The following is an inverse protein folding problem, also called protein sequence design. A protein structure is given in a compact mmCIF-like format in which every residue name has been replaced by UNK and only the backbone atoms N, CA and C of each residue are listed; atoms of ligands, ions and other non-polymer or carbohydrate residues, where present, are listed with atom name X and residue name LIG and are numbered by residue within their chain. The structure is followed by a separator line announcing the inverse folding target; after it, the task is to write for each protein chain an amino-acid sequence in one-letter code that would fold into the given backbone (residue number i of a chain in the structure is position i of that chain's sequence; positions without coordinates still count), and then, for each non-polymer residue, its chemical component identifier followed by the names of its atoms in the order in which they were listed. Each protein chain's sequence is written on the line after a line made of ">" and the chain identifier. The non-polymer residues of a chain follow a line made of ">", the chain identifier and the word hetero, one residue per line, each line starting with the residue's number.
data_IF_046445416809
#
_entry.id   IF_046445416809
#
_cell.length_a   1.000
_cell.length_b   1.000
_cell.length_c   1.000
_cell.angle_alpha   90.00
_cell.angle_beta   90.00
_cell.angle_gamma   90.00
#
_symmetry.space_group_name_H-M   'P 1'
#
loop_
_entity.id
_entity.type
_entity.pdbx_description
1 polymer ?
#
# COMPACT_ATOMS: atom_id res chain seq x y z
N UNK A 1 7.07 -13.79 -20.69
CA UNK A 1 8.37 -12.60 -20.55
C UNK A 1 7.90 -12.07 -22.27
N UNK A 2 7.42 -10.73 -22.22
CA UNK A 2 7.07 -9.99 -22.91
C UNK A 2 8.85 -9.48 -23.68
N UNK A 3 9.15 -9.30 -24.44
CA UNK A 3 10.42 -8.90 -25.53
C UNK A 3 10.65 -7.69 -24.87
N UNK A 4 11.16 -7.27 -24.21
CA UNK A 4 11.58 -5.79 -23.97
C UNK A 4 12.43 -4.86 -25.89
N UNK A 5 11.47 -4.20 -25.79
CA UNK A 5 11.57 -3.45 -27.14
C UNK A 5 12.80 -2.58 -26.73
N UNK A 6 14.14 -2.94 -27.05
CA UNK A 6 15.07 -2.52 -26.95
C UNK A 6 15.47 -1.47 -27.88
N UNK A 7 14.45 -1.79 -29.16
CA UNK A 7 14.79 -0.58 -29.93
C UNK A 7 14.06 0.41 -30.07
N UNK A 8 13.09 0.45 -29.57
CA UNK A 8 12.50 2.07 -29.04
C UNK A 8 13.11 2.81 -28.37
N UNK A 9 13.48 2.18 -27.15
CA UNK A 9 14.26 2.96 -25.91
C UNK A 9 15.81 3.65 -27.06
N UNK A 10 16.31 2.99 -27.74
CA UNK A 10 17.39 3.38 -28.52
C UNK A 10 16.96 4.61 -29.61
N UNK A 11 15.56 4.38 -30.08
CA UNK A 11 15.07 5.52 -30.84
C UNK A 11 14.79 6.69 -29.97
N UNK A 12 14.43 6.83 -28.55
CA UNK A 12 14.16 7.82 -27.89
C UNK A 12 15.34 8.24 -27.50
N UNK A 13 16.50 7.93 -27.45
CA UNK A 13 18.08 8.25 -26.86
C UNK A 13 18.39 8.90 -27.75
N UNK A 14 17.80 8.69 -29.48
CA UNK A 14 18.51 9.99 -30.21
C UNK A 14 17.40 10.97 -30.09
N UNK A 15 16.34 11.45 -29.80
CA UNK A 15 16.15 12.55 -29.51
C UNK A 15 16.40 13.66 -28.82
N UNK A 16 16.81 15.19 -29.79
CA UNK A 16 17.71 15.91 -29.51
C UNK A 16 17.13 16.63 -28.14
N UNK A 17 15.66 16.86 -28.09
CA UNK A 17 15.03 17.82 -27.02
C UNK A 17 14.40 16.79 -25.97
N UNK A 18 15.21 17.63 -24.51
CA UNK A 18 15.44 16.93 -23.56
C UNK A 18 13.95 16.02 -23.25
N UNK A 19 12.69 17.02 -23.23
CA UNK A 19 11.66 17.40 -22.65
C UNK A 19 11.00 15.92 -24.08
N UNK A 20 11.16 15.81 -25.20
CA UNK A 20 10.39 14.95 -25.61
C UNK A 20 10.95 13.67 -25.67
N UNK A 21 12.58 13.79 -25.14
CA UNK A 21 12.95 12.33 -25.18
C UNK A 21 12.33 11.94 -23.38
N UNK A 22 12.12 12.80 -22.96
CA UNK A 22 11.28 12.03 -21.26
C UNK A 22 9.62 11.56 -21.74
N UNK A 23 9.07 12.09 -22.50
CA UNK A 23 7.83 11.56 -23.40
C UNK A 23 7.91 10.66 -23.75
N UNK A 24 9.19 10.39 -24.40
CA UNK A 24 9.57 8.98 -25.31
C UNK A 24 9.53 8.15 -24.53
N UNK A 25 10.60 7.99 -23.45
CA UNK A 25 10.70 6.62 -22.70
C UNK A 25 9.22 7.04 -21.84
N UNK A 26 8.22 7.66 -21.25
CA UNK A 26 7.51 7.40 -20.55
C UNK A 26 6.36 6.88 -21.80
N UNK A 27 6.30 7.25 -22.87
CA UNK A 27 5.27 6.55 -23.87
C UNK A 27 5.71 4.87 -23.83
N UNK A 28 7.03 4.52 -23.79
CA UNK A 28 7.54 3.08 -23.94
C UNK A 28 6.88 2.63 -22.50
N UNK A 29 7.16 3.31 -21.68
CA UNK A 29 7.04 2.76 -20.03
C UNK A 29 5.30 1.95 -19.89
N UNK A 30 4.39 3.23 -20.50
CA UNK A 30 2.96 3.62 -20.53
C UNK A 30 2.29 2.07 -21.66
N UNK A 31 3.20 1.86 -22.38
CA UNK A 31 3.22 0.96 -23.24
C UNK A 31 2.77 -0.77 -23.51
N UNK A 32 4.12 -0.73 -22.20
CA UNK A 32 3.84 -1.95 -21.58
C UNK A 32 2.61 -2.49 -20.45
N UNK A 33 2.05 -1.05 -20.19
CA UNK A 33 1.11 -1.31 -18.97
C UNK A 33 -0.29 -0.72 -19.64
N UNK A 34 -0.78 -1.16 -21.31
CA UNK A 34 -1.79 -0.80 -21.77
C UNK A 34 -2.71 -2.29 -21.97
N UNK A 35 -2.88 -2.32 -21.01
CA UNK A 35 -4.75 -3.14 -20.60
C UNK A 35 -5.33 -2.36 -20.46
N UNK A 36 -6.60 -1.92 -20.64
CA UNK A 36 -8.10 -1.83 -20.20
C UNK A 36 -7.76 0.23 -19.95
N UNK A 37 -8.57 0.76 -21.24
CA UNK A 37 -9.45 2.31 -20.75
C UNK A 37 -10.55 1.57 -19.71
N UNK A 38 -10.66 3.07 -18.86
CA UNK A 38 -11.96 3.06 -18.11
C UNK A 38 -12.24 2.90 -16.97
N UNK A 39 -11.39 2.25 -15.79
CA UNK A 39 -11.27 1.89 -14.79
C UNK A 39 -10.29 2.53 -13.76
N UNK A 40 -10.22 3.09 -12.85
CA UNK A 40 -8.97 3.18 -12.00
C UNK A 40 -8.02 1.86 -11.70
N UNK A 41 -6.96 1.83 -12.51
CA UNK A 41 -5.86 0.42 -12.68
C UNK A 41 -5.48 0.34 -10.93
N UNK A 42 -6.37 -0.81 -10.73
CA UNK A 42 -5.26 -0.60 -9.38
C UNK A 42 -4.14 -1.52 -9.47
N UNK A 43 -3.31 -0.99 -8.86
CA UNK A 43 -1.75 -1.35 -8.33
C UNK A 43 -1.88 -2.70 -8.22
N UNK A 44 -0.41 -3.46 -8.52
CA UNK A 44 -0.41 -4.59 -7.88
C UNK A 44 -0.58 -4.94 -6.21
N UNK A 45 -0.28 -3.56 -5.64
CA UNK A 45 -0.20 -3.85 -4.19
C UNK A 45 -1.38 -3.13 -3.78
N UNK A 46 -2.57 -3.22 -4.18
CA UNK A 46 -4.13 -2.81 -4.04
C UNK A 46 -4.69 -4.28 -4.27
N UNK A 47 -4.04 -4.80 -5.52
CA UNK A 47 -4.38 -6.27 -5.81
C UNK A 47 -3.97 -7.32 -5.20
N UNK A 48 -2.87 -7.86 -4.14
CA UNK A 48 -2.26 -8.21 -3.26
C UNK A 48 -3.02 -8.37 -2.38
N UNK A 49 -3.48 -6.45 -1.89
CA UNK A 49 -3.97 -7.07 -0.55
C UNK A 49 -5.06 -7.50 -0.59
N UNK A 50 -6.09 -7.42 -1.81
CA UNK A 50 -7.44 -7.76 -2.04
C UNK A 50 -7.41 -9.65 -1.91
N UNK A 51 -6.77 -9.94 -3.01
CA UNK A 51 -6.40 -11.32 -3.29
C UNK A 51 -6.22 -12.10 -1.94
N UNK A 52 -5.23 -11.50 -1.14
CA UNK A 52 -4.75 -11.86 0.45
C UNK A 52 -5.89 -12.59 1.28
N UNK A 53 -7.05 -11.40 1.31
CA UNK A 53 -7.99 -10.81 1.95
C UNK A 53 -9.35 -11.85 1.29
N UNK A 54 -9.37 -12.27 0.33
CA UNK A 54 -10.28 -13.19 -0.51
C UNK A 54 -10.10 -14.41 0.03
N UNK A 55 -8.94 -14.92 0.82
CA UNK A 55 -8.58 -16.17 1.00
C UNK A 55 -9.18 -16.38 2.96
N UNK A 56 -9.44 -15.36 3.36
CA UNK A 56 -10.29 -15.26 4.69
C UNK A 56 -10.71 -16.32 4.82
N UNK A 57 -10.95 -17.33 5.82
CA UNK A 57 -11.74 -18.00 6.26
C UNK A 57 -12.57 -17.76 7.56
N UNK A 58 -13.85 -18.05 8.06
CA UNK A 58 -14.15 -17.89 9.39
C UNK A 58 -13.60 -18.36 10.26
N UNK A 59 -12.39 -19.00 10.35
CA UNK A 59 -11.37 -19.71 11.08
C UNK A 59 -10.13 -19.23 11.27
N UNK A 60 -9.79 -17.99 10.31
CA UNK A 60 -8.75 -17.32 10.06
C UNK A 60 -8.53 -16.28 11.13
N UNK A 61 -7.44 -16.00 11.43
CA UNK A 61 -6.63 -15.11 13.01
C UNK A 61 -7.52 -13.74 12.07
N UNK A 62 -7.61 -12.75 13.54
CA UNK A 62 -7.99 -11.33 13.05
C UNK A 62 -6.65 -10.77 12.19
N UNK A 63 -5.57 -11.11 12.33
CA UNK A 63 -4.38 -10.64 11.06
C UNK A 63 -4.10 -11.48 10.02
N UNK A 64 -4.26 -11.92 9.32
CA UNK A 64 -4.10 -12.87 8.45
C UNK A 64 -2.34 -12.54 7.55
N UNK A 65 -1.39 -13.26 7.69
CA UNK A 65 0.10 -13.38 7.10
C UNK A 65 -0.17 -14.29 5.75
N UNK A 66 0.24 -13.76 5.00
CA UNK A 66 1.33 -14.21 4.00
C UNK A 66 2.64 -14.12 3.57
N UNK A 67 3.12 -15.25 3.14
CA UNK A 67 4.58 -15.60 2.74
C UNK A 67 4.73 -15.56 1.69
N UNK A 68 5.12 -14.76 1.29
CA UNK A 68 6.07 -14.97 -0.54
C UNK A 68 7.56 -15.39 -0.34
N UNK A 69 7.91 -16.51 -0.04
CA UNK A 69 9.47 -16.97 0.14
C UNK A 69 10.10 -16.96 -1.02
N UNK A 70 9.70 -16.68 -2.26
CA UNK A 70 10.45 -16.62 -3.51
C UNK A 70 10.99 -15.50 -3.60
N UNK A 71 10.47 -13.78 -2.65
CA UNK A 71 10.50 -12.57 -2.84
C UNK A 71 11.31 -11.83 -1.58
N UNK A 72 11.22 -13.21 -0.59
CA UNK A 72 11.33 -12.81 0.46
C UNK A 72 10.26 -11.65 1.11
N UNK A 73 9.42 -11.73 0.79
CA UNK A 73 8.16 -10.91 1.23
C UNK A 73 7.17 -11.30 2.20
N UNK A 74 6.67 -10.44 3.30
CA UNK A 74 5.58 -10.82 3.89
C UNK A 74 4.72 -10.00 4.18
N UNK A 75 3.56 -10.26 4.09
CA UNK A 75 2.74 -9.19 3.96
C UNK A 75 1.29 -10.05 5.20
N UNK A 76 0.91 -9.11 6.05
CA UNK A 76 -0.15 -8.90 7.43
C UNK A 76 -1.02 -7.94 7.01
N UNK A 77 -2.37 -8.81 6.99
CA UNK A 77 -3.89 -7.83 6.31
C UNK A 77 -4.68 -7.97 7.52
N UNK A 78 -5.40 -7.13 7.57
CA UNK A 78 -6.58 -6.70 8.42
C UNK A 78 -7.66 -6.04 7.77
N UNK A 79 -8.88 -6.72 8.45
CA UNK A 79 -9.98 -6.09 7.30
C UNK A 79 -10.46 -4.65 8.40
N UNK A 80 -10.91 -3.72 7.50
CA UNK A 80 -11.40 -2.17 8.53
C UNK A 80 -12.69 -2.97 8.84
N UNK A 81 -13.43 -2.19 9.90
CA UNK A 81 -14.89 -2.85 10.43
C UNK A 81 -15.64 -2.40 9.04
N UNK A 82 -15.37 -1.49 7.79
CA UNK A 82 -16.12 -1.01 6.59
C UNK A 82 -14.85 -0.71 5.40
N UNK A 83 -15.14 -1.29 4.54
CA UNK A 83 -14.48 -0.23 3.45
C UNK A 83 -13.08 -0.52 2.95
N UNK A 84 -12.43 -0.87 3.66
CA UNK A 84 -11.15 -0.85 3.68
C UNK A 84 -10.44 -2.60 4.31
N UNK A 85 -9.10 -2.42 3.92
CA UNK A 85 -8.38 -3.64 4.15
C UNK A 85 -6.58 -3.01 4.99
N UNK A 86 -6.11 -2.90 5.76
CA UNK A 86 -5.02 -2.52 6.53
C UNK A 86 -3.93 -3.51 6.08
N UNK A 87 -2.95 -3.26 5.61
CA UNK A 87 -1.91 -4.09 4.97
C UNK A 87 -0.27 -3.48 5.68
N UNK A 88 0.22 -4.66 5.99
CA UNK A 88 1.83 -4.27 7.03
C UNK A 88 2.38 -4.97 6.34
N UNK A 89 3.67 -4.51 5.87
CA UNK A 89 4.16 -5.76 4.86
C UNK A 89 5.53 -5.50 4.60
N UNK A 90 6.63 -6.64 4.64
CA UNK A 90 7.75 -6.52 4.57
C UNK A 90 8.10 -6.62 2.96
N UNK A 91 8.47 -5.84 2.24
CA UNK A 91 8.63 -5.85 0.38
C UNK A 91 9.97 -5.48 0.19
N UNK A 92 11.00 -6.21 -0.02
CA UNK A 92 12.11 -5.83 -0.73
C UNK A 92 13.06 -5.28 1.07
N UNK A 93 12.92 -5.93 1.61
CA UNK A 93 13.37 -5.79 3.16
C UNK A 93 13.23 -4.20 3.69
N UNK A 94 12.10 -3.23 3.15
CA UNK A 94 11.36 -2.69 3.20
C UNK A 94 9.96 -2.32 3.85
N UNK A 95 9.70 -1.69 4.91
CA UNK A 95 8.43 -1.93 6.00
C UNK A 95 7.28 -0.67 5.19
N UNK A 96 6.45 -1.34 5.01
CA UNK A 96 5.27 -0.71 4.19
C UNK A 96 3.95 -0.60 5.05
N UNK A 97 3.12 0.24 5.62
CA UNK A 97 1.85 0.47 5.86
C UNK A 97 0.91 0.79 4.44
N UNK A 98 0.22 -0.08 4.49
CA UNK A 98 -1.03 0.48 3.42
C UNK A 98 -2.42 0.16 3.68
N UNK A 99 -3.83 1.37 3.40
CA UNK A 99 -4.74 0.73 3.69
C UNK A 99 -5.42 0.90 1.69
N UNK A 100 -5.89 0.01 1.94
CA UNK A 100 -6.69 -0.79 0.39
C UNK A 100 -7.96 -0.83 1.10
N UNK A 101 -8.87 0.51 -0.27
CA UNK A 101 -10.15 1.07 0.22
C UNK A 101 -11.00 0.44 -0.96
N UNK A 102 -12.24 -0.13 -0.94
CA UNK A 102 -13.23 -0.05 -1.43
C UNK A 102 -13.82 0.48 -2.51
N UNK A 103 -13.49 2.13 -2.10
CA UNK A 103 -14.23 3.23 -2.70
C UNK A 103 -12.98 4.16 -2.35
N UNK A 104 -12.67 4.92 -3.83
CA UNK A 104 -11.79 6.57 -3.48
C UNK A 104 -11.93 6.88 -2.80
N UNK A 105 -10.61 7.21 -2.16
CA UNK A 105 -10.57 8.51 -1.00
C UNK A 105 -10.80 10.03 -1.39
N UNK A 106 -11.46 10.24 -0.66
CA UNK A 106 -12.44 11.44 -1.14
C UNK A 106 -11.33 12.76 0.05
N UNK A 107 -10.42 13.29 -0.57
CA UNK A 107 -10.23 14.10 0.56
C UNK A 107 -8.32 14.58 -0.13
N UNK A 108 -7.85 15.60 0.09
CA UNK A 108 -6.13 15.32 -0.11
C UNK A 108 -5.42 15.40 0.90
N UNK A 109 -5.90 15.35 1.96
CA UNK A 109 -5.19 14.83 3.37
C UNK A 109 -5.77 13.57 4.21
N UNK A 110 -5.30 12.93 4.52
CA UNK A 110 -5.61 11.56 5.77
C UNK A 110 -5.49 11.98 7.26
N UNK A 111 -5.94 11.91 8.02
CA UNK A 111 -6.09 12.38 9.14
C UNK A 111 -6.45 11.18 10.29
N UNK A 112 -5.11 10.78 10.68
CA UNK A 112 -4.99 9.34 11.64
C UNK A 112 -5.05 9.57 13.42
N UNK A 113 -5.83 9.00 13.66
CA UNK A 113 -6.18 8.39 15.20
C UNK A 113 -5.95 7.46 15.91
N UNK A 114 -5.34 7.31 17.22
CA UNK A 114 -5.11 6.28 18.21
C UNK A 114 -5.93 6.19 18.85
N UNK A 115 -6.92 5.48 19.18
CA UNK A 115 -7.85 5.01 20.05
C UNK A 115 -8.30 6.46 20.41
N UNK A 116 -8.61 7.34 19.40
CA UNK A 116 -9.30 8.77 19.13
C UNK A 116 -8.65 10.21 19.35
N UNK A 117 -6.99 9.50 19.82
CA UNK A 117 -6.00 10.66 20.33
C UNK A 117 -5.25 10.74 18.86
N UNK A 118 -5.06 11.98 18.69
CA UNK A 118 -4.66 12.41 17.12
C UNK A 118 -2.99 11.75 16.99
N UNK A 119 -2.93 10.84 16.10
CA UNK A 119 -1.52 10.31 15.40
C UNK A 119 -0.99 11.62 14.68
N UNK A 120 0.71 11.44 15.15
CA UNK A 120 1.85 12.57 14.68
C UNK A 120 2.37 12.67 13.04
N UNK A 121 1.16 12.02 12.29
CA UNK A 121 1.66 11.57 10.74
C UNK A 121 0.49 11.97 9.87
N UNK A 122 -0.32 12.91 9.68
CA UNK A 122 -1.06 12.73 8.37
C UNK A 122 -0.28 13.23 7.43
N UNK A 123 0.70 14.18 7.19
CA UNK A 123 1.76 14.34 6.37
C UNK A 123 2.69 13.36 6.04
N UNK A 124 2.65 12.14 6.42
CA UNK A 124 3.25 11.22 5.96
C UNK A 124 2.81 10.02 4.93
N UNK A 125 1.59 10.42 4.83
CA UNK A 125 0.27 9.76 3.78
C UNK A 125 0.11 10.11 2.52
N UNK A 126 0.09 8.83 1.51
CA UNK A 126 0.23 9.17 0.18
C UNK A 126 -0.85 8.33 -0.40
N UNK A 127 -1.87 9.84 -1.43
CA UNK A 127 -2.96 8.93 -1.82
C UNK A 127 -2.74 8.25 -2.96
N UNK A 128 -2.90 6.92 -3.16
CA UNK A 128 -2.14 6.20 -4.40
C UNK A 128 -4.18 5.86 -5.04
N UNK A 129 -3.57 4.94 -6.58
CA UNK A 129 -4.91 4.35 -7.19
C UNK A 129 -5.85 5.04 -7.44
N UNK A 130 -5.86 6.41 -7.73
CA UNK A 130 -6.71 7.10 -7.95
C UNK A 130 -7.82 7.26 -6.57
N UNK A 131 -7.28 7.20 -5.13
CA UNK A 131 -7.65 7.19 -4.01
C UNK A 131 -7.82 5.78 -3.44
N UNK A 132 -7.58 4.65 -4.19
CA UNK A 132 -8.20 3.40 -3.94
C UNK A 132 -7.08 2.62 -2.86
N UNK A 133 -6.32 3.43 -2.85
CA UNK A 133 -4.66 2.98 -1.71
C UNK A 133 -4.27 3.99 -1.02
N UNK A 134 -4.04 4.07 -0.09
CA UNK A 134 -3.39 4.74 1.14
C UNK A 134 -2.49 4.38 1.42
N UNK A 135 -0.94 4.99 1.00
CA UNK A 135 0.67 4.61 1.26
C UNK A 135 1.30 5.42 2.49
N UNK A 136 1.73 4.97 3.35
CA UNK A 136 2.35 5.79 4.65
C UNK A 136 3.87 5.32 4.02
N UNK A 137 4.73 6.44 4.60
CA UNK A 137 6.10 6.86 4.54
C UNK A 137 6.57 5.43 4.82
N UNK A 138 7.43 4.90 3.96
CA UNK A 138 8.30 3.52 3.83
C UNK A 138 9.75 3.39 4.65
N UNK A 139 9.88 2.12 5.22
CA UNK A 139 10.98 1.70 5.93
C UNK A 139 11.19 2.27 7.01
N UNK A 140 11.63 3.29 7.65
CA UNK A 140 12.33 3.74 9.09
C UNK A 140 10.64 4.33 9.73
N UNK A 141 10.06 5.71 9.13
CA UNK A 141 8.85 6.27 8.95
C UNK A 141 7.83 4.79 9.61
N UNK A 142 7.49 4.03 8.63
CA UNK A 142 6.62 2.97 8.77
C UNK A 142 6.79 2.22 10.14
N UNK A 143 8.25 2.39 10.31
CA UNK A 143 8.82 1.46 11.72
C UNK A 143 8.35 2.01 12.65
N UNK A 144 8.30 3.55 12.56
CA UNK A 144 8.25 4.31 14.05
C UNK A 144 6.70 4.69 14.14
N UNK A 145 5.84 4.42 13.21
CA UNK A 145 4.41 4.60 13.39
C UNK A 145 3.72 3.43 13.57
N UNK A 146 4.32 2.11 13.43
CA UNK A 146 4.09 0.99 13.84
C UNK A 146 4.37 0.46 15.39
N UNK A 147 5.52 1.19 15.58
CA UNK A 147 5.74 1.12 17.22
C UNK A 147 4.75 2.17 18.03
N UNK A 148 4.17 3.13 17.53
CA UNK A 148 3.22 3.99 18.13
C UNK A 148 1.81 3.34 17.92
N UNK A 149 1.58 2.51 17.08
CA UNK A 149 0.40 1.41 17.04
C UNK A 149 0.69 0.11 18.09
N UNK A 150 1.18 -0.07 19.04
CA UNK A 150 1.85 -1.46 19.54
C UNK A 150 1.04 -0.60 21.18
N UNK A 151 -0.03 -1.20 21.33
CA UNK A 151 -0.55 -1.19 22.78
C UNK A 151 -1.91 -0.04 22.32
N UNK A 152 -2.07 0.24 21.43
CA UNK A 152 -3.63 0.85 21.15
C UNK A 152 -4.22 -0.53 20.48
N UNK A 153 -5.72 0.14 20.74
CA UNK A 153 -7.30 -0.85 20.48
C UNK A 153 -7.43 -0.13 19.30
N UNK A 154 -7.68 0.39 18.89
CA UNK A 154 -8.33 1.40 17.46
C UNK A 154 -7.13 2.26 16.40
N UNK A 155 -6.98 2.29 15.11
CA UNK A 155 -6.54 2.62 14.07
C UNK A 155 -8.14 3.78 13.64
N UNK A 156 -8.20 5.00 13.44
CA UNK A 156 -9.44 5.88 13.54
C UNK A 156 -8.74 6.81 11.85
N UNK A 157 -9.45 6.56 10.57
CA UNK A 157 -8.62 6.93 10.09
C UNK A 157 -9.34 7.86 8.85
N UNK A 158 -9.80 9.58 8.98
CA UNK A 158 -10.96 10.46 8.32
C UNK A 158 -10.17 11.05 7.39
N UNK A 159 -11.17 10.84 6.14
CA UNK A 159 -11.32 11.89 5.42
C UNK A 159 -12.16 13.27 5.01
N UNK A 160 -11.69 13.73 4.62
CA UNK A 160 -12.58 15.46 4.55
C UNK A 160 -13.66 15.45 4.05
N UNK A 161 -14.79 14.50 3.71
CA UNK A 161 -16.18 14.32 3.20
C UNK A 161 -16.63 13.69 4.40
N UNK A 162 -15.78 13.46 5.99
CA UNK A 162 -16.34 12.89 7.22
C UNK A 162 -16.37 10.86 7.11
N UNK A 163 -15.97 10.94 5.87
CA UNK A 163 -15.70 9.31 5.97
C UNK A 163 -14.84 9.16 7.14
N UNK A 164 -15.00 7.95 7.92
CA UNK A 164 -14.09 7.44 8.92
C UNK A 164 -13.70 5.57 9.31
N UNK A 165 -12.92 5.99 8.41
CA UNK A 165 -12.37 3.95 8.66
C UNK A 165 -11.72 3.49 9.71
N UNK A 166 -12.37 2.54 10.00
CA UNK A 166 -12.00 2.40 12.04
C UNK A 166 -11.27 0.87 10.96
N UNK A 167 -10.01 0.20 12.06
CA UNK A 167 -9.44 -0.80 12.05
C UNK A 167 -8.84 -1.28 13.73
N UNK A 168 -9.47 -2.55 13.96
CA UNK A 168 -9.65 -3.02 15.23
C UNK A 168 -7.37 -3.10 15.13
N UNK A 169 -6.91 -2.93 16.28
CA UNK A 169 -5.43 -3.31 16.44
C UNK A 169 -5.07 -4.34 17.72
N UNK A 170 -6.40 -4.80 18.00
CA UNK A 170 -5.56 -5.61 19.26
C UNK A 170 -4.88 -7.16 18.74
N UNK A 171 -3.96 -7.06 19.61
CA UNK A 171 -3.38 -8.24 18.93
C UNK A 171 -1.87 -8.27 17.89
N UNK A 172 -2.31 -6.79 17.73
CA UNK A 172 -0.86 -6.19 16.30
C UNK A 172 0.53 -6.94 16.91
N UNK A 173 1.03 -6.35 18.26
CA UNK A 173 1.90 -6.94 18.65
C UNK A 173 2.78 -8.19 17.96
N UNK A 174 2.05 -8.69 18.32
CA UNK A 174 2.48 -10.60 18.30
C UNK A 174 2.31 -10.54 16.81
N UNK A 175 1.31 -10.28 16.11
CA UNK A 175 1.29 -10.45 14.64
C UNK A 175 2.03 -9.80 13.89
N UNK A 176 3.20 -8.81 14.39
CA UNK A 176 4.03 -8.17 13.13
C UNK A 176 5.30 -8.68 13.56
N UNK A 177 5.21 -9.78 14.90
CA UNK A 177 7.06 -10.72 15.15
C UNK A 177 7.38 -11.10 13.91
N UNK A 178 6.91 -11.97 13.05
CA UNK A 178 6.98 -12.58 11.83
C UNK A 178 7.69 -11.16 10.61
N UNK A 179 7.18 -10.18 10.69
CA UNK A 179 7.24 -9.01 9.86
C UNK A 179 8.56 -8.23 10.12
N UNK A 180 9.00 -8.56 11.73
CA UNK A 180 9.91 -7.63 12.63
C UNK A 180 11.36 -8.71 12.11
N UNK A 181 11.35 -10.00 12.15
CA UNK A 181 12.46 -11.06 11.84
C UNK A 181 12.67 -10.49 10.24
N UNK A 182 11.44 -10.68 9.31
CA UNK A 182 12.01 -10.31 8.21
C UNK A 182 12.94 -9.27 7.73
N UNK A 183 11.87 -7.73 8.23
CA UNK A 183 12.41 -6.54 7.80
C UNK A 183 13.81 -6.22 8.94
N UNK A 184 13.94 -6.91 9.98
CA UNK A 184 15.32 -6.72 11.06
C UNK A 184 14.76 -5.59 11.86
N UNK A 185 14.10 -5.36 12.30
CA UNK A 185 13.57 -4.24 13.64
C UNK A 185 13.24 -4.47 14.48
#
# INVERSE_FOLDING_TARGET
>A
MAPLDMTSWQACRREPSPLIRLACYDAIGNGLTQTSEGGATKSAAWQAIWAQEQARTPDSPPFLLQRDEGHGSETLTRPALRGATLAIGCVDSITHIRLRLDTPWAGETVQVELDGQPGSGAQSWFIRDQGLLLEYGRGLPAIEELKRWIGHRELQVRADNGALLRVDLSGLKEALAPLRQQCRW
#
